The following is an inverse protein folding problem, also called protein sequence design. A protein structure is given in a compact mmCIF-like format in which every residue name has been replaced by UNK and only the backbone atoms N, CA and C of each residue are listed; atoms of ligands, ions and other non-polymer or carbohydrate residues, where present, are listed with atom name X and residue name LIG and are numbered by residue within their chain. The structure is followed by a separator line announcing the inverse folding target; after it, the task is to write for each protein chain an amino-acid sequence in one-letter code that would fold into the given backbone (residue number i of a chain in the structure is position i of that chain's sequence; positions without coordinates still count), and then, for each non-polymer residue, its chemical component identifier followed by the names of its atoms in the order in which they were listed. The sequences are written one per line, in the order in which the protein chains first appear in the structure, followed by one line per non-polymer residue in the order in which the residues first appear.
data_IF_468964353768
#
_entry.id   IF_468964353768
#
_cell.length_a   1.000
_cell.length_b   1.000
_cell.length_c   1.000
_cell.angle_alpha   90.00
_cell.angle_beta   90.00
_cell.angle_gamma   90.00
#
_symmetry.space_group_name_H-M   'P 1'
#
loop_
_entity.id
_entity.type
_entity.pdbx_description
1 polymer ?
#
# COMPACT_ATOMS: atom_id res chain seq x y z
N UNK A 1 -41.52 -68.87 -1.49
CA UNK A 1 -41.68 -67.83 -2.57
C UNK A 1 -40.74 -66.27 -1.93
N UNK A 2 -40.26 -66.80 -0.63
CA UNK A 2 -39.78 -65.75 -0.05
C UNK A 2 -38.29 -65.68 -0.50
N UNK A 3 -37.62 -66.93 -1.32
CA UNK A 3 -36.51 -66.92 -1.57
C UNK A 3 -36.01 -66.31 -2.77
N UNK A 4 -37.16 -66.38 -3.79
CA UNK A 4 -37.03 -65.49 -5.02
C UNK A 4 -37.39 -63.60 -4.96
N UNK A 5 -37.59 -63.91 -3.94
CA UNK A 5 -38.25 -62.39 -3.49
C UNK A 5 -36.79 -61.69 -3.17
N UNK A 6 -36.14 -61.97 -2.23
CA UNK A 6 -34.77 -61.69 -1.62
C UNK A 6 -33.81 -61.78 -3.24
N UNK A 7 -33.59 -62.95 -3.91
CA UNK A 7 -32.69 -62.96 -5.22
C UNK A 7 -32.37 -61.89 -6.12
N UNK A 8 -34.42 -61.41 -6.16
CA UNK A 8 -34.39 -60.23 -7.31
C UNK A 8 -33.97 -58.83 -6.30
N UNK A 9 -33.90 -58.77 -5.13
CA UNK A 9 -33.65 -57.42 -4.46
C UNK A 9 -32.17 -56.93 -4.66
N UNK A 10 -31.51 -58.06 -4.40
CA UNK A 10 -29.87 -58.28 -4.71
C UNK A 10 -29.64 -58.01 -5.94
N UNK A 11 -29.49 -58.50 -7.02
CA UNK A 11 -29.73 -58.17 -8.19
C UNK A 11 -30.17 -56.65 -8.70
N UNK A 12 -30.98 -56.31 -8.33
CA UNK A 12 -31.58 -54.95 -8.89
C UNK A 12 -30.67 -53.66 -8.14
N UNK A 13 -30.31 -54.17 -6.79
CA UNK A 13 -29.20 -53.77 -6.28
C UNK A 13 -27.50 -53.52 -6.62
N UNK A 14 -27.28 -54.50 -6.90
CA UNK A 14 -26.21 -54.78 -7.77
C UNK A 14 -25.93 -54.49 -9.31
N UNK A 15 -27.31 -54.13 -10.00
CA UNK A 15 -27.50 -53.61 -10.94
C UNK A 15 -27.33 -52.00 -10.98
N UNK A 16 -28.07 -51.07 -9.92
CA UNK A 16 -28.32 -49.81 -9.76
C UNK A 16 -26.65 -49.46 -9.41
N UNK A 17 -25.97 -50.37 -9.01
CA UNK A 17 -24.29 -50.48 -8.26
C UNK A 17 -23.43 -50.01 -9.36
N UNK A 18 -23.57 -50.57 -10.49
CA UNK A 18 -22.85 -50.39 -11.45
C UNK A 18 -22.92 -49.71 -12.14
N UNK A 19 -24.62 -49.35 -12.74
CA UNK A 19 -24.97 -48.31 -13.68
C UNK A 19 -24.47 -46.94 -12.82
N UNK A 20 -24.59 -46.66 -11.59
CA UNK A 20 -23.93 -45.40 -11.07
C UNK A 20 -22.19 -45.50 -10.93
N UNK A 21 -21.57 -46.48 -10.79
CA UNK A 21 -20.03 -46.45 -11.33
C UNK A 21 -19.77 -46.50 -12.63
N UNK A 22 -20.39 -46.85 -13.59
CA UNK A 22 -20.19 -46.42 -14.67
C UNK A 22 -20.96 -44.89 -14.87
N UNK A 23 -22.18 -44.21 -15.00
CA UNK A 23 -21.99 -43.26 -14.69
C UNK A 23 -21.47 -42.00 -14.37
N UNK A 24 -21.01 -42.36 -12.87
CA UNK A 24 -19.93 -41.36 -11.98
C UNK A 24 -18.45 -41.49 -12.72
N UNK A 25 -18.33 -42.58 -13.38
CA UNK A 25 -16.88 -42.63 -14.00
C UNK A 25 -16.94 -41.69 -15.65
N UNK A 26 -18.14 -42.05 -15.97
CA UNK A 26 -18.38 -40.88 -17.22
C UNK A 26 -18.32 -39.78 -16.78
N UNK A 27 -19.67 -39.12 -16.17
CA UNK A 27 -19.13 -37.99 -15.23
C UNK A 27 -17.59 -37.47 -15.12
N UNK A 28 -17.07 -37.78 -14.09
CA UNK A 28 -15.55 -38.05 -13.86
C UNK A 28 -14.64 -37.53 -14.83
N UNK A 29 -14.84 -38.46 -16.05
CA UNK A 29 -14.23 -38.04 -16.95
C UNK A 29 -13.97 -36.66 -17.74
N UNK A 30 -15.59 -36.71 -17.85
CA UNK A 30 -15.83 -35.47 -18.45
C UNK A 30 -15.40 -34.11 -17.56
N UNK A 31 -15.83 -34.09 -16.53
CA UNK A 31 -15.33 -33.26 -15.51
C UNK A 31 -13.93 -32.52 -15.86
N UNK A 32 -13.17 -33.87 -15.38
CA UNK A 32 -11.36 -33.73 -15.63
C UNK A 32 -10.90 -33.43 -16.72
N UNK A 33 -11.79 -33.23 -17.95
CA UNK A 33 -11.05 -32.89 -18.92
C UNK A 33 -11.23 -31.28 -19.44
N UNK A 34 -11.79 -30.40 -18.72
CA UNK A 34 -12.16 -28.92 -18.26
C UNK A 34 -11.61 -28.36 -17.65
N UNK A 35 -10.26 -29.15 -16.32
CA UNK A 35 -10.16 -28.07 -15.37
C UNK A 35 -8.50 -28.23 -15.48
N UNK A 36 -8.21 -29.08 -16.44
CA UNK A 36 -6.28 -28.46 -16.92
C UNK A 36 -6.15 -27.49 -17.34
N UNK A 37 -6.47 -26.89 -17.95
CA UNK A 37 -6.13 -25.73 -18.86
C UNK A 37 -6.50 -24.44 -17.95
N UNK A 38 -7.52 -24.16 -16.83
CA UNK A 38 -7.62 -22.88 -16.06
C UNK A 38 -6.92 -23.25 -14.92
N UNK A 39 -6.65 -24.21 -14.31
CA UNK A 39 -5.44 -24.35 -13.42
C UNK A 39 -4.00 -23.73 -14.30
N UNK A 40 -3.79 -24.36 -15.19
CA UNK A 40 -2.50 -23.66 -15.98
C UNK A 40 -2.59 -22.03 -16.05
N UNK A 41 -3.83 -22.07 -16.28
CA UNK A 41 -3.72 -20.33 -16.55
C UNK A 41 -3.68 -19.42 -15.70
N UNK A 42 -4.32 -19.86 -14.57
CA UNK A 42 -4.29 -19.19 -13.22
C UNK A 42 -3.36 -19.33 -12.38
N UNK A 43 -2.32 -20.67 -12.23
CA UNK A 43 -0.87 -20.46 -12.20
C UNK A 43 0.42 -19.74 -12.99
N UNK A 44 -0.23 -19.50 -14.22
CA UNK A 44 0.71 -18.47 -15.32
C UNK A 44 0.21 -17.23 -14.45
N UNK A 45 -0.95 -16.64 -14.24
CA UNK A 45 -1.52 -15.49 -13.73
C UNK A 45 -0.86 -15.44 -12.31
N UNK A 46 -0.35 -16.03 -11.29
CA UNK A 46 -0.21 -16.13 -9.92
C UNK A 46 1.75 -15.85 -10.57
N UNK A 47 2.10 -16.14 -11.30
CA UNK A 47 3.85 -16.09 -11.37
C UNK A 47 4.01 -15.14 -12.01
N UNK A 48 3.11 -14.74 -13.10
CA UNK A 48 3.15 -13.06 -13.73
C UNK A 48 3.35 -12.19 -12.86
N UNK A 49 2.17 -11.97 -11.75
CA UNK A 49 1.66 -11.02 -10.44
C UNK A 49 2.96 -11.23 -9.25
N UNK A 50 3.33 -12.38 -9.10
CA UNK A 50 4.71 -12.27 -8.42
C UNK A 50 6.25 -11.44 -9.01
N UNK A 51 5.87 -11.59 -10.43
CA UNK A 51 6.89 -11.08 -11.14
C UNK A 51 6.88 -10.20 -11.35
N UNK A 52 5.68 -9.09 -11.63
CA UNK A 52 5.21 -7.65 -11.43
C UNK A 52 5.60 -7.13 -10.06
N UNK A 53 5.18 -7.75 -9.14
CA UNK A 53 5.70 -7.21 -8.04
C UNK A 53 6.86 -7.14 -7.63
N UNK A 54 7.79 -8.31 -7.76
CA UNK A 54 9.40 -8.21 -7.77
C UNK A 54 9.72 -7.34 -8.90
N UNK A 55 9.42 -6.79 -9.94
CA UNK A 55 9.80 -5.93 -10.44
C UNK A 55 9.60 -4.14 -10.52
N UNK A 56 8.32 -4.28 -9.26
CA UNK A 56 7.85 -3.11 -8.88
C UNK A 56 8.68 -2.69 -7.88
N UNK A 57 8.95 -3.40 -6.68
CA UNK A 57 9.53 -3.47 -5.59
C UNK A 57 10.97 -3.14 -6.11
N UNK A 58 11.69 -3.53 -7.05
CA UNK A 58 13.03 -3.04 -7.97
C UNK A 58 13.26 -1.83 -8.13
N UNK A 59 12.07 -1.44 -9.35
CA UNK A 59 11.63 -0.24 -9.75
C UNK A 59 11.92 0.72 -8.72
N UNK A 60 10.78 0.63 -7.35
CA UNK A 60 10.93 1.72 -6.43
C UNK A 60 12.15 1.51 -5.82
N UNK A 61 12.61 0.61 -5.33
CA UNK A 61 14.18 0.83 -4.68
C UNK A 61 15.06 1.40 -5.77
N UNK A 62 15.37 1.37 -6.78
CA UNK A 62 15.94 2.43 -7.73
C UNK A 62 15.79 3.87 -7.94
N UNK A 63 14.49 3.65 -7.95
CA UNK A 63 14.17 4.99 -8.06
C UNK A 63 14.36 6.01 -6.72
N UNK A 64 14.48 5.47 -5.23
CA UNK A 64 14.81 6.15 -4.03
C UNK A 64 16.04 5.98 -4.06
N UNK A 65 16.96 5.17 -4.41
CA UNK A 65 18.56 5.17 -4.47
C UNK A 65 18.80 6.37 -5.68
N UNK A 66 18.52 6.35 -6.39
CA UNK A 66 18.67 8.10 -7.55
C UNK A 66 17.88 8.96 -7.04
N UNK A 67 17.29 9.13 -6.15
CA UNK A 67 16.51 10.10 -5.58
C UNK A 67 17.84 10.78 -4.63
N UNK A 68 18.23 9.47 -4.22
CA UNK A 68 19.34 9.78 -2.77
C UNK A 68 20.38 10.65 -3.17
N UNK A 69 20.81 9.91 -4.35
CA UNK A 69 22.23 10.54 -5.16
C UNK A 69 21.68 11.87 -5.94
N UNK A 70 20.81 12.27 -6.34
CA UNK A 70 20.47 13.48 -6.68
C UNK A 70 20.77 14.29 -5.19
N UNK A 71 19.66 14.38 -4.37
CA UNK A 71 19.97 14.89 -3.00
C UNK A 71 21.24 15.10 -2.50
N UNK A 72 22.30 14.19 -2.54
CA UNK A 72 23.28 14.25 -2.18
C UNK A 72 24.20 15.46 -2.97
N UNK A 73 23.44 14.98 -4.49
CA UNK A 73 24.34 16.00 -5.49
C UNK A 73 23.85 17.60 -4.82
N UNK A 74 22.44 17.79 -4.68
CA UNK A 74 21.47 18.92 -4.33
C UNK A 74 22.39 19.87 -3.03
N UNK A 75 22.30 19.14 -2.32
CA UNK A 75 23.11 19.11 -1.26
C UNK A 75 24.87 20.14 -1.06
N UNK A 76 25.57 19.45 -2.26
CA UNK A 76 26.76 19.85 -2.41
C UNK A 76 26.57 21.01 -3.11
N UNK A 77 26.00 21.19 -3.83
CA UNK A 77 25.86 22.00 -4.55
C UNK A 77 25.40 23.27 -3.83
N UNK A 78 24.28 22.95 -3.25
CA UNK A 78 24.25 24.09 -1.97
C UNK A 78 24.83 24.95 -1.57
N UNK A 79 25.80 23.90 -0.68
CA UNK A 79 27.33 24.11 0.15
C UNK A 79 28.38 24.78 -0.79
N UNK A 80 28.26 24.59 -2.31
CA UNK A 80 29.19 25.54 -3.04
C UNK A 80 28.11 26.95 -3.07
N UNK A 81 27.47 26.91 -3.19
CA UNK A 81 26.64 28.11 -3.64
C UNK A 81 27.27 29.49 -2.26
N UNK A 82 27.11 28.31 -1.20
CA UNK A 82 27.10 29.43 0.46
C UNK A 82 27.95 29.80 0.37
N UNK A 83 29.72 28.82 -0.04
CA UNK A 83 30.50 29.04 -0.01
C UNK A 83 31.24 30.07 -0.93
N UNK A 84 30.40 30.26 -2.50
CA UNK A 84 30.76 31.55 -3.04
C UNK A 84 30.03 32.95 -2.52
N UNK A 85 28.70 33.00 -1.86
CA UNK A 85 27.67 34.14 -1.05
C UNK A 85 29.23 34.51 0.10
N UNK A 86 29.60 33.42 0.85
CA UNK A 86 30.96 34.00 1.51
C UNK A 86 32.03 34.52 1.21
N UNK A 87 32.63 34.35 0.10
CA UNK A 87 34.06 34.48 -0.23
C UNK A 87 33.35 35.95 -1.11
N UNK A 88 32.17 36.34 -2.01
CA UNK A 88 31.54 37.36 -2.17
C UNK A 88 31.20 38.50 -1.18
N UNK A 89 31.23 37.81 -0.25
CA UNK A 89 30.73 38.96 0.93
C UNK A 89 32.10 39.25 1.05
N UNK A 90 32.92 38.84 1.49
CA UNK A 90 34.25 39.24 2.26
C UNK A 90 35.25 39.86 0.80
N UNK A 91 35.11 39.90 -0.32
CA UNK A 91 35.64 40.40 -1.55
C UNK A 91 34.94 41.54 -1.46
N UNK A 92 33.50 41.99 -1.24
CA UNK A 92 32.76 43.06 -1.32
C UNK A 92 32.38 43.80 -0.15
N UNK A 93 32.61 43.38 0.68
CA UNK A 93 32.55 44.34 1.91
C UNK A 93 34.12 45.21 2.07
N UNK A 94 33.49 46.44 1.15
CA UNK A 94 35.13 47.30 1.90
C UNK A 94 35.44 47.16 2.86
N UNK A 95 37.03 47.42 3.24
CA UNK A 95 37.43 47.30 4.59
C UNK A 95 36.93 48.26 5.84
N UNK A 96 36.48 49.53 5.30
CA UNK A 96 35.78 50.33 6.67
C UNK A 96 34.18 50.24 7.09
N UNK A 97 33.55 48.98 6.17
CA UNK A 97 32.56 48.60 6.84
C UNK A 97 33.03 47.08 8.05
N UNK A 98 33.58 46.61 7.70
CA UNK A 98 34.69 45.50 7.93
C UNK A 98 34.75 45.92 9.64
N UNK A 99 35.63 47.13 9.81
CA UNK A 99 36.32 47.90 11.05
C UNK A 99 34.76 48.45 11.76
N UNK A 100 33.62 48.77 11.15
CA UNK A 100 32.56 48.99 12.00
C UNK A 100 31.64 47.94 12.10
N UNK A 101 31.97 47.25 11.59
CA UNK A 101 30.66 46.02 12.32
C UNK A 101 31.78 45.72 13.61
N UNK A 102 33.31 45.25 13.21
CA UNK A 102 33.64 44.98 14.70
C UNK A 102 34.71 46.05 15.55
N UNK A 103 34.32 47.55 15.33
CA UNK A 103 33.66 48.36 16.64
C UNK A 103 32.37 48.56 17.35
N UNK A 104 31.43 48.23 16.33
CA UNK A 104 30.05 47.70 16.80
C UNK A 104 29.92 46.67 17.51
N UNK A 105 30.37 46.39 18.58
CA UNK A 105 30.36 45.13 19.39
C UNK A 105 28.56 45.49 20.04
N UNK A 106 27.98 45.71 19.31
CA UNK A 106 26.44 45.83 19.72
C UNK A 106 26.02 44.80 18.83
N UNK A 107 25.19 43.31 19.50
CA UNK A 107 24.71 42.43 18.74
C UNK A 107 24.88 41.38 17.88
N UNK A 108 26.38 40.34 18.91
CA UNK A 108 26.25 38.82 18.32
C UNK A 108 24.98 38.30 17.17
N UNK A 109 25.01 38.17 16.10
CA UNK A 109 24.01 37.66 15.32
C UNK A 109 23.55 36.41 15.80
N UNK A 110 23.95 35.55 16.84
CA UNK A 110 23.79 34.58 17.37
C UNK A 110 22.68 35.11 18.66
N UNK A 111 22.58 36.31 19.11
CA UNK A 111 21.58 36.86 20.17
C UNK A 111 20.37 37.64 19.30
N UNK A 112 20.22 37.67 18.12
CA UNK A 112 19.34 37.94 17.46
C UNK A 112 18.45 37.06 16.59
N UNK A 113 19.07 35.67 16.86
CA UNK A 113 18.61 34.21 16.37
C UNK A 113 17.45 34.00 18.03
N UNK A 114 16.42 33.79 17.12
CA UNK A 114 14.89 33.82 18.23
C UNK A 114 15.97 32.14 18.98
N UNK A 115 16.03 32.38 20.63
CA UNK A 115 16.22 31.67 21.23
C UNK A 115 15.48 30.12 20.89
N UNK A 116 16.40 29.19 20.49
CA UNK A 116 15.77 27.95 20.14
C UNK A 116 14.80 27.35 21.48
N UNK A 117 13.72 27.63 20.62
CA UNK A 117 13.00 26.51 21.88
C UNK A 117 13.71 25.39 21.76
N UNK A 118 13.82 24.69 22.83
CA UNK A 118 14.74 23.33 23.52
C UNK A 118 13.38 22.19 22.38
N UNK A 119 14.21 21.96 21.41
CA UNK A 119 14.01 21.51 20.33
C UNK A 119 12.56 19.85 20.66
N UNK A 120 11.87 20.05 20.80
CA UNK A 120 10.81 19.29 20.85
C UNK A 120 11.11 18.17 20.25
N UNK A 121 11.35 16.76 20.66
CA UNK A 121 11.99 15.98 19.89
C UNK A 121 11.29 15.27 18.92
N UNK A 122 12.23 15.48 17.22
CA UNK A 122 11.69 15.12 15.96
C UNK A 122 10.72 14.06 15.95
N UNK A 123 9.06 14.30 15.92
CA UNK A 123 8.18 13.92 15.83
C UNK A 123 8.29 12.94 14.32
N UNK A 124 8.50 12.09 14.08
CA UNK A 124 8.82 11.42 12.94
C UNK A 124 7.01 11.91 12.33
N UNK A 125 6.99 12.08 10.78
CA UNK A 125 5.91 12.14 9.77
C UNK A 125 4.92 11.24 10.85
N UNK A 126 3.83 12.21 11.19
CA UNK A 126 2.63 12.00 11.67
C UNK A 126 1.57 10.89 10.54
N UNK A 127 2.32 10.42 10.76
CA UNK A 127 1.26 8.96 9.17
C UNK A 127 -0.03 8.96 9.76
N UNK A 128 -0.43 8.91 11.06
CA UNK A 128 -1.94 8.54 11.56
C UNK A 128 -2.30 9.65 12.02
N UNK A 129 -3.25 10.02 11.78
CA UNK A 129 -4.47 11.23 12.35
C UNK A 129 -4.91 10.48 13.91
N UNK A 130 -4.72 10.77 14.85
CA UNK A 130 -5.20 9.84 15.75
C UNK A 130 -6.54 10.52 15.78
N UNK A 131 -7.67 9.46 16.01
CA UNK A 131 -8.42 9.40 16.33
C UNK A 131 -9.18 9.64 17.92
N UNK A 132 -10.16 10.40 18.08
CA UNK A 132 -11.03 10.52 19.27
C UNK A 132 -11.66 8.83 19.58
N UNK A 133 -12.00 8.43 20.40
CA UNK A 133 -13.21 7.07 20.48
C UNK A 133 -14.65 7.43 19.65
N UNK A 134 -14.95 8.56 19.34
CA UNK A 134 -16.34 8.61 18.66
C UNK A 134 -15.81 9.15 17.25
N UNK A 135 -14.76 9.00 16.74
CA UNK A 135 -14.59 9.56 15.39
C UNK A 135 -14.10 8.92 14.28
N UNK A 136 -15.00 8.29 13.42
CA UNK A 136 -14.80 7.74 12.47
C UNK A 136 -13.86 8.34 11.25
N UNK A 137 -12.81 7.05 11.05
CA UNK A 137 -11.96 8.23 10.33
C UNK A 137 -11.56 7.26 9.01
N UNK A 138 -10.75 8.05 8.34
CA UNK A 138 -10.61 8.20 6.75
C UNK A 138 -10.70 6.92 5.86
N UNK A 139 -10.48 5.90 6.37
CA UNK A 139 -10.31 4.49 5.77
C UNK A 139 -11.68 3.66 6.44
N UNK A 140 -11.91 3.95 7.11
CA UNK A 140 -13.50 3.36 7.74
C UNK A 140 -14.51 2.84 6.23
N UNK A 141 -15.07 1.75 6.06
CA UNK A 141 -15.96 1.71 5.17
C UNK A 141 -17.31 2.70 5.31
N UNK A 142 -17.82 3.29 6.25
CA UNK A 142 -18.57 3.99 6.79
C UNK A 142 -18.21 5.79 6.35
N UNK A 143 -17.27 6.31 6.46
CA UNK A 143 -16.71 7.49 5.85
C UNK A 143 -17.18 8.42 5.07
N UNK A 144 -18.15 9.18 5.53
CA UNK A 144 -18.49 10.05 4.42
C UNK A 144 -20.21 9.41 4.00
N UNK A 145 -20.82 8.16 4.27
CA UNK A 145 -21.91 7.83 4.78
C UNK A 145 -22.59 8.31 5.56
N UNK A 146 -23.64 8.85 5.32
CA UNK A 146 -24.43 9.31 5.83
C UNK A 146 -26.25 8.25 5.58
N UNK A 147 -26.23 7.72 6.95
CA UNK A 147 -27.31 6.77 6.82
C UNK A 147 -28.70 7.07 6.54
N UNK A 148 -28.82 8.78 6.68
CA UNK A 148 -29.86 9.20 6.40
C UNK A 148 -30.43 9.34 4.49
N UNK A 149 -29.66 8.71 3.57
CA UNK A 149 -29.68 8.92 2.36
C UNK A 149 -29.98 8.18 2.27
N UNK A 150 -30.07 6.44 2.98
CA UNK A 150 -30.51 5.33 2.66
C UNK A 150 -32.14 5.60 3.05
N UNK A 151 -32.91 6.29 2.89
CA UNK A 151 -34.70 5.98 3.39
C UNK A 151 -35.19 4.70 2.24
N UNK A 152 -35.07 3.83 2.30
CA UNK A 152 -36.12 2.89 2.60
C UNK A 152 -36.71 2.70 1.20
N UNK A 153 -36.40 1.96 -0.05
CA UNK A 153 -37.12 1.16 -1.22
C UNK A 153 -37.55 -0.03 -0.35
N UNK A 154 -37.98 -0.55 0.23
CA UNK A 154 -38.45 -1.75 0.74
C UNK A 154 -39.71 -2.23 1.32
N UNK A 155 -40.64 -1.79 1.24
CA UNK A 155 -41.80 -2.21 1.58
C UNK A 155 -43.23 -2.76 0.72
N UNK A 156 -43.16 -3.56 0.88
CA UNK A 156 -44.64 -4.42 -0.30
C UNK A 156 -45.71 -3.68 -0.30
N UNK A 157 -46.79 -3.88 -1.19
CA UNK A 157 -48.60 -3.50 -1.21
C UNK A 157 -48.94 -4.67 -0.06
N UNK A 158 -49.90 -4.12 0.95
CA UNK A 158 -50.76 -4.69 1.13
C UNK A 158 -52.25 -3.77 1.72
N UNK A 159 -53.11 -4.58 1.22
CA UNK A 159 -54.57 -4.58 1.18
C UNK A 159 -54.79 -3.09 1.04
#
# INVERSE_FOLDING_TARGET
MEKTMLQIQWTTFAAALLAALIIGGLLSRLFSKGDGQDRSSLKRQLDELKQQHQSYQINVTEHFSRTADLIAELNKNYHKIQEHLDQGAEQFVKPEYRLESARSGETRLEDLAPQSQKPEAPTGPKDYAPKAPNEEGTLSETYGLKRSDFVDETEKPSS
#
